data_IF_735717057642
#
_entry.id   IF_735717057642
#
_cell.length_a   1.000
_cell.length_b   1.000
_cell.length_c   1.000
_cell.angle_alpha   90.00
_cell.angle_beta   90.00
_cell.angle_gamma   90.00
#
_symmetry.space_group_name_H-M   'P 1'
#
loop_
_entity.id
_entity.type
_entity.pdbx_description
1 polymer ?
#
# COMPACT_ATOMS: atom_id res chain seq x y z
N UNK A 1 4.22 -13.46 -5.27
CA UNK A 1 4.04 -12.56 -4.67
C UNK A 1 4.49 -13.37 -2.58
N UNK A 2 4.58 -14.46 -2.14
CA UNK A 2 5.23 -14.73 -0.80
C UNK A 2 6.50 -15.13 -1.15
N UNK A 3 7.41 -15.45 -2.30
CA UNK A 3 8.96 -15.53 -2.53
C UNK A 3 9.49 -14.03 -2.57
N UNK A 4 8.57 -12.95 -3.19
CA UNK A 4 9.00 -11.33 -2.74
C UNK A 4 8.81 -11.17 -1.25
N UNK A 5 7.41 -11.25 -0.31
CA UNK A 5 7.98 -11.14 1.06
C UNK A 5 8.62 -11.74 1.80
N UNK A 6 8.80 -13.09 1.46
CA UNK A 6 10.10 -13.62 2.24
C UNK A 6 11.18 -13.10 1.96
N UNK A 7 11.35 -12.54 1.16
CA UNK A 7 12.90 -12.02 0.52
C UNK A 7 12.85 -10.97 1.42
N UNK A 8 11.41 -9.77 1.44
CA UNK A 8 11.78 -8.86 2.02
C UNK A 8 11.36 -8.67 3.23
N UNK A 9 11.72 -10.00 4.12
CA UNK A 9 11.31 -10.43 5.49
C UNK A 9 13.08 -11.02 5.91
N UNK A 10 13.35 -11.65 5.05
CA UNK A 10 14.78 -12.09 4.90
C UNK A 10 16.02 -10.53 5.27
N UNK A 11 15.62 -9.71 4.36
CA UNK A 11 16.39 -8.70 3.87
C UNK A 11 16.03 -7.47 5.31
N UNK A 12 14.55 -7.72 5.39
CA UNK A 12 14.11 -6.58 7.44
C UNK A 12 14.77 -7.28 8.30
N UNK A 13 15.42 -8.62 8.19
CA UNK A 13 16.11 -9.05 9.89
C UNK A 13 17.16 -9.17 9.65
N UNK A 14 17.52 -8.67 8.64
CA UNK A 14 19.51 -8.82 8.53
C UNK A 14 19.43 -7.09 9.02
N UNK A 15 18.78 -6.22 8.23
CA UNK A 15 18.62 -4.75 8.57
C UNK A 15 18.81 -4.67 10.42
N UNK A 16 17.46 -5.70 10.55
CA UNK A 16 17.48 -5.19 12.24
C UNK A 16 18.37 -5.92 12.76
N UNK A 17 19.18 -7.08 12.60
CA UNK A 17 19.94 -7.79 13.56
C UNK A 17 21.41 -6.98 13.45
N UNK A 18 21.95 -6.13 12.26
CA UNK A 18 22.90 -5.27 12.05
C UNK A 18 22.44 -4.03 12.68
N UNK A 19 21.50 -3.71 12.95
CA UNK A 19 21.02 -2.67 14.05
C UNK A 19 21.48 -2.86 15.08
N UNK A 20 21.28 -4.13 16.36
CA UNK A 20 21.57 -4.84 17.33
C UNK A 20 20.62 -5.15 18.07
N UNK A 21 19.79 -5.64 17.04
CA UNK A 21 18.41 -6.39 17.77
C UNK A 21 19.34 -7.88 18.11
N UNK A 22 18.27 -8.37 19.18
CA UNK A 22 18.90 -9.58 20.06
C UNK A 22 18.04 -10.75 19.70
N UNK A 23 16.78 -10.60 19.06
CA UNK A 23 16.14 -11.36 18.79
C UNK A 23 14.51 -10.93 17.69
N UNK A 24 14.38 -11.19 16.92
CA UNK A 24 13.35 -10.77 16.31
C UNK A 24 12.05 -11.83 16.23
N UNK A 25 10.43 -11.09 16.40
CA UNK A 25 9.31 -11.82 15.86
C UNK A 25 8.60 -11.52 14.27
N UNK A 26 8.53 -12.83 13.75
CA UNK A 26 7.95 -12.86 12.22
C UNK A 26 6.42 -12.48 12.44
N UNK A 27 6.19 -11.67 11.12
CA UNK A 27 4.55 -10.89 11.46
C UNK A 27 3.75 -12.13 11.01
N UNK A 28 4.00 -13.74 11.58
CA UNK A 28 2.93 -14.51 11.78
C UNK A 28 2.14 -15.10 12.80
N UNK A 29 1.12 -15.49 12.67
CA UNK A 29 -0.16 -15.65 13.59
C UNK A 29 0.71 -17.02 15.26
N UNK A 30 1.41 -17.93 15.15
CA UNK A 30 2.53 -18.39 15.86
C UNK A 30 3.44 -17.07 16.59
N UNK A 31 3.89 -16.24 15.99
CA UNK A 31 5.00 -15.38 16.42
C UNK A 31 6.22 -15.99 16.30
N UNK A 32 6.30 -16.58 15.56
CA UNK A 32 7.77 -17.42 14.63
C UNK A 32 9.18 -16.51 15.36
N UNK A 33 9.94 -17.16 15.96
CA UNK A 33 10.67 -15.96 16.56
C UNK A 33 12.43 -16.35 15.73
N UNK A 34 12.79 -15.60 15.17
CA UNK A 34 14.66 -15.74 15.11
C UNK A 34 15.26 -15.39 16.26
N UNK A 35 16.21 -16.05 16.48
CA UNK A 35 17.42 -15.42 17.86
C UNK A 35 18.66 -14.97 16.97
N UNK A 36 18.97 -15.34 15.99
CA UNK A 36 20.26 -14.93 15.30
C UNK A 36 20.15 -15.04 13.90
N UNK A 37 21.48 -14.50 13.09
CA UNK A 37 21.24 -13.73 11.66
C UNK A 37 21.25 -15.20 10.81
N UNK A 38 22.40 -15.97 11.44
CA UNK A 38 22.21 -17.69 10.80
C UNK A 38 20.95 -18.80 10.63
N UNK A 39 19.97 -18.05 11.31
CA UNK A 39 18.14 -18.44 11.49
C UNK A 39 17.49 -18.00 10.51
N UNK A 40 18.13 -16.90 9.79
CA UNK A 40 17.18 -16.19 9.34
C UNK A 40 16.52 -16.77 7.89
N UNK A 41 17.49 -17.39 7.13
CA UNK A 41 17.19 -18.82 5.41
C UNK A 41 16.68 -19.72 5.98
N UNK A 42 16.61 -19.95 6.65
CA UNK A 42 16.09 -21.69 7.10
C UNK A 42 15.28 -21.23 7.92
N UNK A 43 14.65 -20.13 8.60
CA UNK A 43 13.23 -19.99 9.45
C UNK A 43 12.58 -19.00 8.49
N UNK A 44 12.54 -18.47 7.77
CA UNK A 44 11.77 -17.93 6.57
C UNK A 44 11.40 -18.93 5.39
N UNK A 45 12.56 -19.50 5.02
CA UNK A 45 12.37 -20.19 3.65
C UNK A 45 11.13 -21.64 4.05
N UNK A 46 11.33 -21.84 5.83
CA UNK A 46 10.21 -22.98 5.98
C UNK A 46 8.46 -22.67 6.34
N UNK A 47 8.64 -21.04 5.63
CA UNK A 47 7.14 -20.54 6.38
C UNK A 47 6.26 -21.11 5.16
N UNK A 48 5.34 -21.66 5.27
CA UNK A 48 4.00 -21.92 4.28
C UNK A 48 3.36 -20.82 3.56
N UNK A 49 3.24 -21.00 2.72
CA UNK A 49 2.63 -19.83 1.80
C UNK A 49 1.09 -19.97 1.95
N UNK A 50 0.78 -19.61 3.23
CA UNK A 50 -1.02 -19.95 3.34
C UNK A 50 -0.86 -18.33 4.00
N UNK A 51 -2.20 -17.03 3.43
CA UNK A 51 -2.18 -16.06 3.84
C UNK A 51 -2.44 -15.44 4.90
N UNK A 52 -3.32 -16.30 5.85
CA UNK A 52 -4.13 -16.71 7.31
C UNK A 52 -3.23 -16.83 8.41
N UNK A 53 -1.98 -17.33 7.59
CA UNK A 53 -0.52 -17.34 8.93
C UNK A 53 -0.10 -16.27 9.31
N UNK A 54 -0.19 -15.15 8.48
CA UNK A 54 0.61 -13.68 8.41
C UNK A 54 -0.42 -12.52 8.80
N UNK A 55 -0.14 -11.92 9.65
CA UNK A 55 -0.23 -10.54 9.78
C UNK A 55 -0.17 -9.47 8.97
N UNK A 56 -0.74 -9.40 7.97
CA UNK A 56 -0.86 -8.49 7.33
C UNK A 56 -1.18 -6.98 7.99
N UNK A 57 -0.73 -5.54 7.56
CA UNK A 57 -1.18 -4.21 8.07
C UNK A 57 -0.41 -3.50 6.77
N UNK A 58 -1.27 -2.50 6.45
CA UNK A 58 -1.67 -1.41 5.75
C UNK A 58 -1.77 -0.08 6.36
N UNK A 59 -1.26 1.27 5.78
CA UNK A 59 -1.63 2.50 6.32
C UNK A 59 -1.94 3.19 5.67
N UNK A 60 -1.53 2.91 4.14
CA UNK A 60 -1.56 3.37 2.87
C UNK A 60 -2.70 2.98 1.95
N UNK A 61 -4.38 2.69 2.16
CA UNK A 61 -4.87 1.56 1.71
C UNK A 61 -4.99 2.79 0.10
N UNK A 62 -4.98 2.25 -1.13
CA UNK A 62 -4.89 2.48 -2.21
C UNK A 62 -6.05 1.96 -3.11
N UNK A 63 -6.63 2.93 -4.17
CA UNK A 63 -7.20 2.23 -5.59
C UNK A 63 -8.49 1.83 -4.83
N UNK A 64 -9.11 2.16 -4.01
CA UNK A 64 -10.92 1.65 -3.91
C UNK A 64 -11.87 2.41 -4.93
N UNK A 65 -11.41 3.94 -4.93
CA UNK A 65 -11.87 4.32 -5.80
C UNK A 65 -11.29 5.07 -6.98
N UNK A 66 -10.60 4.09 -7.70
CA UNK A 66 -9.50 4.59 -8.65
C UNK A 66 -10.15 5.47 -9.85
N UNK A 67 -9.50 5.98 -9.78
CA UNK A 67 -9.67 7.28 -11.44
C UNK A 67 -8.89 6.56 -12.62
N UNK A 68 -9.79 6.88 -14.03
CA UNK A 68 -9.61 6.74 -15.32
C UNK A 68 -10.36 7.07 -15.97
N UNK A 69 -10.37 7.19 -17.18
CA UNK A 69 -10.87 7.42 -18.64
C UNK A 69 -12.33 6.43 -18.89
N UNK A 70 -11.82 5.14 -18.54
CA UNK A 70 -13.13 4.20 -18.89
C UNK A 70 -14.16 4.08 -17.52
N UNK A 71 -15.32 4.15 -17.29
CA UNK A 71 -15.93 4.28 -16.66
C UNK A 71 -16.38 2.92 -16.28
N UNK A 72 -16.46 1.99 -16.97
CA UNK A 72 -16.50 0.50 -16.53
C UNK A 72 -15.36 -0.28 -15.88
N UNK A 73 -14.33 0.21 -15.74
CA UNK A 73 -13.46 0.02 -14.52
C UNK A 73 -13.15 0.82 -13.75
N UNK A 74 -13.30 2.18 -13.60
CA UNK A 74 -12.75 3.53 -12.94
C UNK A 74 -14.31 3.93 -11.93
N UNK A 75 -14.40 4.04 -10.51
CA UNK A 75 -15.54 5.00 -9.93
C UNK A 75 -15.25 6.50 -10.29
N UNK A 76 -14.10 7.15 -10.99
CA UNK A 76 -14.12 8.83 -10.86
C UNK A 76 -13.47 9.15 -12.74
N UNK A 77 -13.73 9.77 -13.15
CA UNK A 77 -13.11 10.54 -14.09
C UNK A 77 -11.45 11.01 -13.88
N UNK A 78 -10.38 11.32 -14.47
CA UNK A 78 -9.22 11.93 -14.29
C UNK A 78 -9.50 13.35 -13.25
N UNK A 79 -9.93 13.40 -13.18
CA UNK A 79 -10.65 14.78 -12.54
C UNK A 79 -11.00 14.67 -10.83
N UNK A 80 -11.38 13.23 -10.82
CA UNK A 80 -11.48 12.96 -9.55
C UNK A 80 -13.54 12.40 -9.39
N UNK A 81 -14.24 13.43 -10.47
CA UNK A 81 -15.81 13.25 -9.92
C UNK A 81 -15.88 12.26 -10.62
N UNK A 82 -17.10 11.70 -9.59
CA UNK A 82 -17.75 9.83 -10.17
C UNK A 82 -18.47 9.93 -11.87
N UNK A 83 -18.57 8.58 -12.12
CA UNK A 83 -19.05 8.82 -13.44
C UNK A 83 -20.44 8.94 -13.15
N UNK A 84 -20.88 8.29 -11.87
CA UNK A 84 -22.50 8.10 -12.05
C UNK A 84 -23.17 9.33 -11.42
N UNK A 85 -22.22 10.18 -10.51
CA UNK A 85 -23.44 11.09 -9.70
C UNK A 85 -22.29 12.36 -10.27
N UNK A 86 -23.13 13.48 -10.62
CA UNK A 86 -22.33 14.64 -10.68
C UNK A 86 -22.40 15.71 -10.14
N UNK A 87 -21.33 16.64 -9.55
CA UNK A 87 -20.37 17.40 -8.99
C UNK A 87 -20.18 16.34 -7.73
N UNK A 88 -20.03 15.43 -7.81
CA UNK A 88 -19.43 14.68 -6.24
C UNK A 88 -18.07 14.27 -7.09
N UNK A 89 -16.75 14.13 -5.98
CA UNK A 89 -15.78 14.23 -6.11
C UNK A 89 -15.04 13.27 -4.72
N UNK A 90 -14.21 12.36 -5.59
CA UNK A 90 -13.10 11.81 -4.36
C UNK A 90 -11.87 12.86 -4.54
N UNK A 91 -11.35 12.43 -3.35
CA UNK A 91 -9.90 13.86 -3.56
C UNK A 91 -8.88 12.65 -2.26
N UNK A 92 -8.81 11.60 -2.02
CA UNK A 92 -7.82 11.09 -1.70
C UNK A 92 -6.88 10.15 -1.95
N UNK A 93 -6.44 9.50 -1.45
CA UNK A 93 -5.63 7.98 -1.71
C UNK A 93 -6.08 6.82 -2.57
N UNK A 94 -7.80 6.94 -2.48
CA UNK A 94 -8.53 5.65 -3.11
C UNK A 94 -8.08 5.96 -4.63
N UNK A 95 -8.09 7.42 -4.95
CA UNK A 95 -8.09 7.53 -6.61
C UNK A 95 -6.60 6.99 -7.36
N UNK A 96 -5.65 6.41 -6.77
CA UNK A 96 -4.70 5.74 -7.40
C UNK A 96 -4.89 4.67 -7.86
N UNK A 97 -4.56 4.56 -9.14
CA UNK A 97 -5.13 3.51 -10.16
C UNK A 97 -4.43 1.75 -9.39
N UNK A 98 -3.50 1.94 -8.67
CA UNK A 98 -2.73 1.15 -8.26
C UNK A 98 -1.86 1.44 -7.01
N UNK A 99 -1.37 0.94 -6.22
CA UNK A 99 -0.12 1.40 -5.13
C UNK A 99 1.16 1.71 -5.83
N UNK A 100 1.56 2.86 -4.98
CA UNK A 100 2.25 3.36 -5.99
C UNK A 100 4.19 3.23 -5.05
N UNK A 101 3.95 2.30 -3.97
CA UNK A 101 5.06 1.59 -3.39
C UNK A 101 5.62 2.19 -2.17
N UNK A 102 4.83 3.82 -2.11
CA UNK A 102 5.82 4.29 -0.78
C UNK A 102 4.41 4.99 -0.11
N UNK A 103 5.24 6.15 0.60
CA UNK A 103 3.89 6.73 1.35
C UNK A 103 3.23 7.80 0.54
N UNK A 104 2.00 7.54 0.21
CA UNK A 104 0.83 8.43 -0.84
C UNK A 104 0.67 9.92 -0.18
N UNK A 105 1.35 10.47 0.62
CA UNK A 105 0.78 11.78 1.49
C UNK A 105 1.16 12.70 0.15
N UNK A 106 2.35 12.85 -0.42
CA UNK A 106 2.70 13.97 -1.12
C UNK A 106 2.25 13.87 -2.83
N UNK A 107 1.96 12.60 -3.21
CA UNK A 107 0.80 12.52 -4.59
C UNK A 107 -0.22 13.11 -4.47
N UNK A 108 -1.18 12.32 -3.05
CA UNK A 108 -2.05 12.99 -2.75
C UNK A 108 -2.48 14.88 -2.58
N UNK A 109 -1.72 15.13 -2.06
CA UNK A 109 -1.84 17.05 -1.32
C UNK A 109 -1.44 17.30 -3.46
N UNK A 110 -0.82 16.76 -4.24
CA UNK A 110 -0.85 17.01 -5.70
C UNK A 110 -1.64 16.80 -6.42
N UNK A 111 -2.66 15.97 -6.15
CA UNK A 111 -3.88 15.52 -7.01
C UNK A 111 -4.97 16.65 -6.59
N UNK A 112 -5.24 16.58 -5.30
CA UNK A 112 -6.30 17.49 -3.93
C UNK A 112 -6.29 18.71 -4.70
N UNK A 113 -4.63 19.21 -4.92
CA UNK A 113 -4.59 20.67 -5.90
C UNK A 113 -4.89 20.43 -7.18
N UNK A 114 -4.50 19.99 -7.92
CA UNK A 114 -4.93 19.67 -9.21
C UNK A 114 -6.30 19.57 -9.23
N UNK A 115 -7.09 18.51 -8.50
CA UNK A 115 -8.29 18.72 -8.68
C UNK A 115 -9.27 19.65 -8.24
N UNK A 116 -8.81 20.77 -7.19
CA UNK A 116 -9.44 21.96 -6.80
C UNK A 116 -9.12 23.06 -7.59
N UNK A 117 -8.49 22.63 -8.73
CA UNK A 117 -8.19 24.25 -9.79
C UNK A 117 -8.76 23.28 -10.58
N UNK A 118 -9.59 22.38 -11.00
CA UNK A 118 -10.33 21.95 -12.23
C UNK A 118 -11.86 22.01 -11.93
N UNK A 119 -11.97 22.16 -10.07
CA UNK A 119 -13.26 22.06 -9.97
C UNK A 119 -13.50 24.06 -9.93
N UNK A 120 -12.29 24.87 -9.33
CA UNK A 120 -12.95 26.06 -9.80
C UNK A 120 -13.08 26.24 -10.82
N UNK A 121 -12.24 26.19 -12.11
CA UNK A 121 -12.17 26.39 -13.75
C UNK A 121 -13.32 25.84 -14.30
N UNK A 122 -14.07 25.15 -13.81
CA UNK A 122 -15.11 24.56 -13.98
C UNK A 122 -16.68 25.68 -13.60
N UNK A 123 -16.40 26.21 -12.57
CA UNK A 123 -17.60 26.57 -11.88
C UNK A 123 -16.69 27.99 -11.25
N UNK A 124 -16.68 28.82 -12.05
CA UNK A 124 -16.16 30.25 -12.06
C UNK A 124 -17.53 30.81 -11.21
N UNK A 125 -16.94 31.77 -10.25
CA UNK A 125 -17.73 32.96 -9.12
C UNK A 125 -18.05 33.97 -9.98
#
# INVERSE_FOLDING_TARGET
>A
DFEAMKKGLKDNARILFAAGAKYLYLPTSDKQRINAVGEIDSVIDALKNEPARYRYTSFHPQGTCRMGADKSKTVVNPYGETHDVKKLYVVDASLLPTSIGYNPSETVYALASYIADHINEANPS
#
